data_IF_781866352585
#
_entry.id   IF_781866352585
#
_cell.length_a   1.000
_cell.length_b   1.000
_cell.length_c   1.000
_cell.angle_alpha   90.00
_cell.angle_beta   90.00
_cell.angle_gamma   90.00
#
_symmetry.space_group_name_H-M   'P 1'
#
loop_
_entity.id
_entity.type
_entity.pdbx_description
1 polymer ?
#
# COMPACT_ATOMS: atom_id res chain seq x y z
N UNK A 1 9.56 -12.59 -25.06
CA UNK A 1 11.14 -12.33 -24.73
C UNK A 1 11.71 -11.48 -23.56
N UNK A 2 11.53 -10.43 -23.84
CA UNK A 2 11.86 -9.38 -22.45
C UNK A 2 10.83 -8.89 -21.44
N UNK A 3 9.68 -9.78 -20.86
CA UNK A 3 8.63 -9.04 -19.90
C UNK A 3 8.87 -10.28 -19.04
N UNK A 4 9.20 -10.39 -18.01
CA UNK A 4 9.19 -11.72 -17.21
C UNK A 4 7.98 -11.28 -16.20
N UNK A 5 7.53 -10.45 -15.86
CA UNK A 5 6.03 -10.10 -14.99
C UNK A 5 5.26 -8.93 -15.46
N UNK A 6 3.84 -8.83 -15.72
CA UNK A 6 2.86 -7.98 -15.63
C UNK A 6 2.09 -8.00 -14.33
N UNK A 7 2.11 -6.70 -13.96
CA UNK A 7 0.70 -6.25 -13.10
C UNK A 7 -0.19 -5.61 -13.60
N UNK A 8 -1.75 -6.04 -13.85
CA UNK A 8 -2.81 -5.36 -14.34
C UNK A 8 -3.83 -4.64 -13.25
N UNK A 9 -4.38 -3.83 -13.83
CA UNK A 9 -4.70 -3.10 -13.11
C UNK A 9 -6.98 -3.53 -12.97
N UNK A 10 -7.04 -3.73 -11.99
CA UNK A 10 -8.60 -3.89 -11.97
C UNK A 10 -9.71 -3.35 -11.66
N UNK A 11 -9.64 -2.48 -13.42
CA UNK A 11 -11.23 -1.96 -13.62
C UNK A 11 -12.46 -2.78 -13.88
N UNK A 12 -12.30 -3.84 -13.38
CA UNK A 12 -13.65 -4.87 -13.99
C UNK A 12 -14.43 -4.86 -15.24
N UNK A 13 -13.29 -4.54 -16.25
CA UNK A 13 -13.94 -4.60 -18.11
C UNK A 13 -13.45 -5.63 -18.40
N UNK A 14 -14.18 -5.46 -19.56
CA UNK A 14 -13.92 -6.94 -21.12
C UNK A 14 -12.49 -6.28 -21.46
N UNK A 15 -11.68 -5.51 -21.51
CA UNK A 15 -10.15 -5.37 -21.59
C UNK A 15 -9.34 -5.58 -20.63
N UNK A 16 -9.60 -5.24 -19.42
CA UNK A 16 -9.28 -6.37 -18.11
C UNK A 16 -8.96 -7.69 -18.26
N UNK A 17 -9.65 -8.27 -18.38
CA UNK A 17 -10.30 -10.19 -18.51
C UNK A 17 -9.38 -10.06 -19.90
N UNK A 18 -9.57 -9.57 -20.94
CA UNK A 18 -8.92 -9.98 -22.33
C UNK A 18 -7.57 -9.98 -22.05
N UNK A 19 -6.42 -8.75 -21.22
CA UNK A 19 -5.23 -8.55 -21.57
C UNK A 19 -4.77 -9.61 -20.01
N UNK A 20 -5.32 -10.27 -19.49
CA UNK A 20 -5.21 -11.73 -18.48
C UNK A 20 -4.74 -12.30 -19.02
N UNK A 21 -6.21 -12.66 -19.96
CA UNK A 21 -6.31 -14.28 -20.64
C UNK A 21 -4.80 -13.91 -21.88
N UNK A 22 -4.86 -12.73 -22.61
CA UNK A 22 -3.49 -13.09 -23.17
C UNK A 22 -1.98 -12.80 -22.60
N UNK A 23 -1.94 -12.26 -21.32
CA UNK A 23 -0.69 -12.40 -20.99
C UNK A 23 -0.49 -13.79 -20.23
N UNK A 24 -1.63 -14.41 -19.60
CA UNK A 24 -1.53 -15.68 -19.20
C UNK A 24 -1.26 -16.85 -20.35
N UNK A 25 -2.02 -16.74 -21.13
CA UNK A 25 -1.76 -17.44 -22.23
C UNK A 25 -0.47 -17.72 -23.22
N UNK A 26 0.16 -16.40 -22.85
CA UNK A 26 1.54 -16.37 -23.40
C UNK A 26 2.64 -16.43 -22.56
N UNK A 27 2.01 -16.97 -21.28
CA UNK A 27 3.34 -17.35 -20.16
C UNK A 27 3.68 -16.66 -19.26
N UNK A 28 3.06 -15.44 -19.31
CA UNK A 28 3.52 -14.07 -18.26
C UNK A 28 3.23 -14.44 -17.34
N UNK A 29 4.22 -14.11 -16.34
CA UNK A 29 3.63 -14.27 -14.66
C UNK A 29 2.43 -12.86 -14.76
N UNK A 30 1.55 -13.30 -14.53
CA UNK A 30 0.49 -12.18 -14.31
C UNK A 30 -0.27 -11.91 -13.33
N UNK A 31 0.13 -10.58 -12.74
CA UNK A 31 -0.69 -10.05 -10.94
C UNK A 31 -1.79 -9.28 -11.65
N UNK A 32 -2.23 -9.10 -10.85
CA UNK A 32 -3.72 -8.55 -10.39
C UNK A 32 -3.53 -7.27 -9.25
N UNK A 33 -3.49 -5.53 -9.70
CA UNK A 33 -3.53 -4.58 -8.81
C UNK A 33 -5.09 -4.32 -8.72
N UNK A 34 -5.49 -4.81 -7.03
CA UNK A 34 -6.72 -4.18 -6.78
C UNK A 34 -6.67 -2.96 -5.67
N UNK A 35 -7.10 -2.20 -6.06
CA UNK A 35 -7.68 -0.92 -5.26
C UNK A 35 -8.42 -1.41 -4.26
N UNK A 36 -7.82 -1.40 -3.13
CA UNK A 36 -8.59 -1.57 -1.58
C UNK A 36 -9.31 -0.45 -1.02
N UNK A 37 -10.56 0.06 -1.12
CA UNK A 37 -11.55 1.36 -0.77
C UNK A 37 -12.45 0.80 -0.06
N UNK A 38 -13.37 1.75 0.23
CA UNK A 38 -14.35 1.73 0.99
C UNK A 38 -15.67 1.50 -0.21
N UNK A 39 -15.52 1.58 -1.67
CA UNK A 39 -16.05 1.17 -2.87
C UNK A 39 -15.81 -0.33 -3.31
N UNK A 40 -14.79 -0.51 -2.70
CA UNK A 40 -14.21 -2.13 -3.88
C UNK A 40 -14.10 -3.08 -2.21
N UNK A 41 -14.59 -2.61 -1.09
CA UNK A 41 -14.65 -3.94 -0.30
C UNK A 41 -15.41 -4.93 -0.29
N UNK A 42 -16.41 -4.93 -0.64
CA UNK A 42 -17.22 -5.72 -0.30
C UNK A 42 -17.18 -6.46 -1.54
N UNK A 43 -16.54 -6.23 -3.00
CA UNK A 43 -16.37 -6.87 -4.37
C UNK A 43 -14.97 -7.59 -3.68
N UNK A 44 -14.17 -7.08 -2.88
CA UNK A 44 -13.01 -7.72 -2.72
C UNK A 44 -13.25 -9.10 -1.34
N UNK A 45 -13.92 -8.61 -0.98
CA UNK A 45 -14.36 -10.11 0.00
C UNK A 45 -15.07 -10.84 -0.68
N UNK A 46 -16.00 -10.92 -1.64
CA UNK A 46 -16.56 -11.24 -2.27
C UNK A 46 -15.75 -12.87 -3.55
N UNK A 47 -14.63 -11.91 -4.09
CA UNK A 47 -13.99 -12.35 -4.80
C UNK A 47 -12.56 -13.09 -3.72
N UNK A 48 -12.80 -13.27 -2.53
CA UNK A 48 -11.88 -14.29 -1.65
C UNK A 48 -12.70 -14.80 -1.30
N UNK A 49 -13.52 -14.86 -0.81
CA UNK A 49 -14.68 -15.70 -0.46
C UNK A 49 -15.34 -17.01 -1.23
N UNK A 50 -15.25 -16.76 -2.58
CA UNK A 50 -15.44 -17.38 -3.83
C UNK A 50 -14.56 -18.02 -4.58
N UNK A 51 -13.23 -17.75 -4.32
CA UNK A 51 -12.08 -17.95 -4.99
C UNK A 51 -11.74 -17.34 -6.74
N UNK A 52 -12.85 -16.78 -7.06
CA UNK A 52 -12.86 -16.15 -8.39
C UNK A 52 -12.03 -15.61 -9.43
N UNK A 53 -11.37 -14.56 -8.67
CA UNK A 53 -10.33 -14.19 -9.47
C UNK A 53 -10.13 -14.78 -10.99
N UNK A 54 -9.61 -14.21 -11.83
CA UNK A 54 -9.09 -15.06 -13.15
C UNK A 54 -8.08 -16.33 -12.62
N UNK A 55 -8.20 -17.52 -13.53
CA UNK A 55 -8.02 -18.71 -13.40
C UNK A 55 -6.27 -18.27 -14.08
N UNK A 56 -5.19 -18.81 -13.78
CA UNK A 56 -3.87 -18.20 -14.21
C UNK A 56 -2.85 -17.23 -13.58
N UNK A 57 -3.80 -16.82 -13.21
CA UNK A 57 -2.84 -15.53 -12.61
C UNK A 57 -2.09 -15.92 -11.24
N UNK A 58 -0.60 -15.06 -11.04
CA UNK A 58 0.35 -15.55 -10.10
C UNK A 58 -0.35 -14.30 -8.46
N UNK A 59 -0.29 -13.89 -8.85
CA UNK A 59 -1.24 -13.01 -7.61
C UNK A 59 -1.88 -11.58 -7.84
N UNK A 60 -2.58 -11.73 -6.69
CA UNK A 60 -3.50 -10.27 -6.44
C UNK A 60 -2.66 -9.64 -5.18
N UNK A 61 -2.27 -8.24 -5.62
CA UNK A 61 -1.87 -6.94 -5.00
C UNK A 61 -2.86 -6.39 -4.80
N UNK A 62 -3.15 -5.95 -3.41
CA UNK A 62 -4.40 -5.18 -2.80
C UNK A 62 -3.62 -3.94 -2.65
N UNK A 63 -3.72 -2.64 -2.64
CA UNK A 63 -3.23 -1.39 -3.21
C UNK A 63 -4.53 -0.66 -2.25
N UNK A 64 -4.22 0.02 -0.79
CA UNK A 64 -4.88 0.33 -0.43
C UNK A 64 -4.87 1.98 -0.79
N UNK A 65 -6.14 2.22 -0.95
CA UNK A 65 -6.90 3.56 -1.79
C UNK A 65 -6.64 4.74 -0.97
N UNK A 66 -5.99 5.57 -1.66
CA UNK A 66 -5.67 6.72 -0.90
C UNK A 66 -6.15 8.15 -1.53
N UNK A 67 -6.66 8.95 -0.96
CA UNK A 67 -7.48 10.07 -1.42
C UNK A 67 -6.34 11.77 -1.91
N UNK A 68 -5.74 10.95 -3.13
CA UNK A 68 -4.64 11.82 -4.04
C UNK A 68 -5.03 11.49 -5.48
N UNK A 69 -4.89 12.40 -6.33
CA UNK A 69 -5.37 12.61 -7.96
C UNK A 69 -6.65 12.32 -7.94
N UNK A 70 -7.17 11.27 -8.54
CA UNK A 70 -8.21 11.14 -8.38
C UNK A 70 -9.27 10.27 -7.49
N UNK A 71 -8.47 9.60 -6.57
CA UNK A 71 -8.74 9.35 -5.15
C UNK A 71 -9.54 10.37 -4.48
N UNK A 72 -10.65 9.83 -3.87
CA UNK A 72 -11.41 10.77 -2.90
C UNK A 72 -11.47 10.46 -1.23
N UNK A 73 -11.73 11.53 -0.60
CA UNK A 73 -11.82 10.69 0.80
C UNK A 73 -13.09 10.03 1.37
N UNK A 74 -13.68 10.35 0.49
CA UNK A 74 -15.44 9.08 1.06
C UNK A 74 -14.68 7.87 0.12
N UNK A 75 -14.02 7.51 -0.19
CA UNK A 75 -13.30 6.04 -0.19
C UNK A 75 -12.08 5.27 0.70
N UNK A 76 -11.61 6.34 1.08
CA UNK A 76 -10.82 6.01 2.68
C UNK A 76 -11.43 4.70 3.20
N UNK A 77 -10.74 4.05 3.66
CA UNK A 77 -11.51 3.26 4.58
C UNK A 77 -11.12 3.45 6.35
N UNK A 78 -11.87 3.22 6.98
CA UNK A 78 -11.93 3.24 8.57
C UNK A 78 -11.15 1.57 8.92
N UNK A 79 -10.56 1.85 10.02
CA UNK A 79 -10.14 0.49 11.13
C UNK A 79 -11.54 0.70 11.91
N UNK A 80 -12.55 1.05 11.66
CA UNK A 80 -13.22 0.47 12.68
C UNK A 80 -14.81 0.15 11.92
N UNK A 81 -14.73 -0.09 10.11
CA UNK A 81 -15.48 -0.57 9.87
C UNK A 81 -15.43 -2.23 9.94
N UNK A 82 -16.27 -2.70 9.66
CA UNK A 82 -15.74 -4.29 10.45
C UNK A 82 -15.61 -5.12 9.29
N UNK A 83 -16.42 -4.90 7.93
CA UNK A 83 -15.49 -5.15 6.66
C UNK A 83 -13.82 -5.46 6.51
N UNK A 84 -13.03 -4.44 7.06
CA UNK A 84 -11.88 -4.60 7.10
C UNK A 84 -11.51 -5.71 8.34
N UNK A 85 -11.89 -5.73 9.05
CA UNK A 85 -11.96 -7.08 9.62
C UNK A 85 -12.51 -8.09 9.36
N UNK A 86 -13.31 -8.33 8.54
CA UNK A 86 -13.53 -9.68 7.63
C UNK A 86 -12.82 -9.92 6.90
N UNK A 87 -12.14 -8.72 6.12
CA UNK A 87 -11.04 -8.78 4.66
C UNK A 87 -10.34 -9.49 5.47
N UNK A 88 -9.02 -9.05 6.56
CA UNK A 88 -8.26 -9.07 6.86
C UNK A 88 -8.23 -10.70 7.33
N UNK A 89 -9.09 -10.99 8.22
CA UNK A 89 -9.40 -12.19 8.65
C UNK A 89 -9.55 -13.46 7.44
N UNK A 90 -10.35 -12.81 6.16
CA UNK A 90 -10.27 -13.85 5.30
C UNK A 90 -8.84 -14.41 4.27
N UNK A 91 -7.95 -12.98 4.61
CA UNK A 91 -6.39 -13.17 4.71
C UNK A 91 -5.64 -14.26 5.31
N UNK A 92 -5.84 -14.23 6.49
CA UNK A 92 -4.97 -14.60 7.46
C UNK A 92 -5.66 -16.33 7.60
N UNK A 93 -6.29 -17.07 7.16
CA UNK A 93 -7.14 -18.35 7.37
C UNK A 93 -7.14 -19.06 6.01
N UNK A 94 -7.15 -17.98 5.34
CA UNK A 94 -6.88 -19.66 3.76
C UNK A 94 -5.50 -19.34 2.98
N UNK A 95 -5.06 -20.28 2.41
CA UNK A 95 -4.43 -20.52 1.17
C UNK A 95 -5.34 -20.38 0.19
N UNK A 96 -5.04 -19.60 -0.68
CA UNK A 96 -5.47 -19.36 -1.86
C UNK A 96 -4.69 -20.31 -3.14
N UNK A 97 -5.31 -20.45 -4.30
CA UNK A 97 -4.51 -20.56 -5.65
C UNK A 97 -3.85 -19.88 -6.48
N UNK A 98 -3.82 -18.69 -5.93
CA UNK A 98 -3.26 -17.44 -6.20
C UNK A 98 -2.67 -16.77 -4.88
N UNK A 99 -0.91 -16.33 -5.24
CA UNK A 99 -0.98 -15.24 -4.05
C UNK A 99 -1.50 -14.22 -3.59
N UNK A 100 -1.03 -13.47 -2.44
CA UNK A 100 -1.73 -12.12 -1.93
C UNK A 100 -0.68 -11.32 -1.45
N UNK A 101 -0.44 -10.21 -2.06
CA UNK A 101 0.64 -9.18 -2.08
C UNK A 101 -0.01 -8.15 -1.45
N UNK A 102 0.58 -6.85 -0.64
CA UNK A 102 -0.33 -5.74 -0.06
C UNK A 102 1.10 -5.08 -0.44
N UNK A 103 0.51 -3.38 -0.99
CA UNK A 103 1.51 -2.16 -0.68
C UNK A 103 1.91 -2.04 0.67
N UNK A 104 2.73 -0.80 1.22
CA UNK A 104 3.68 -1.10 2.50
C UNK A 104 2.76 0.00 3.18
N UNK A 105 1.40 0.45 2.69
CA UNK A 105 0.54 1.35 3.21
C UNK A 105 -0.10 0.30 4.07
N UNK A 106 -0.60 -0.92 3.81
CA UNK A 106 -1.52 -1.94 4.35
C UNK A 106 -0.67 -2.43 5.67
N UNK A 107 0.49 -2.05 5.59
CA UNK A 107 0.89 -3.48 7.00
C UNK A 107 0.52 -2.59 8.32
N UNK A 108 0.03 -1.34 8.74
CA UNK A 108 -0.96 -1.33 9.72
C UNK A 108 -2.13 -1.96 9.83
N UNK A 109 -2.71 -1.93 9.10
CA UNK A 109 -3.84 -2.96 9.03
C UNK A 109 -3.65 -4.56 9.03
N UNK A 110 -2.55 -5.13 8.25
CA UNK A 110 -2.17 -6.20 8.70
C UNK A 110 -2.03 -6.61 10.13
N UNK A 111 -0.66 -5.72 10.33
CA UNK A 111 -0.30 -6.25 11.86
C UNK A 111 -1.17 -5.99 13.10
N UNK A 112 -2.81 -5.33 12.46
CA UNK A 112 -3.67 -5.20 13.41
C UNK A 112 -4.55 -6.03 13.42
N UNK A 113 -5.08 -6.75 12.53
CA UNK A 113 -6.01 -7.42 11.96
C UNK A 113 -5.82 -9.12 11.70
N UNK A 114 -4.38 -8.94 11.41
CA UNK A 114 -4.38 -10.73 11.63
C UNK A 114 -3.34 -11.34 12.45
N UNK A 115 -3.30 -12.35 12.95
CA UNK A 115 -2.66 -13.46 13.58
C UNK A 115 -1.59 -13.97 13.30
N UNK A 116 -1.73 -14.39 11.77
CA UNK A 116 -0.90 -16.01 11.70
C UNK A 116 0.11 -15.49 10.29
N UNK A 117 -0.16 -13.83 9.85
CA UNK A 117 1.38 -13.76 8.79
C UNK A 117 2.07 -13.07 9.63
N UNK A 118 3.67 -13.53 9.68
CA UNK A 118 4.78 -13.60 9.76
C UNK A 118 5.32 -12.09 9.47
N UNK A 119 5.58 -11.43 10.77
CA UNK A 119 5.95 -9.95 10.71
C UNK A 119 7.86 -9.78 9.92
N UNK A 120 8.27 -10.51 9.58
CA UNK A 120 8.98 -10.62 8.74
C UNK A 120 9.01 -10.64 7.04
N UNK A 121 8.05 -11.08 6.95
CA UNK A 121 7.65 -10.95 5.70
C UNK A 121 6.95 -9.28 4.85
N UNK A 122 6.31 -8.65 6.19
CA UNK A 122 6.06 -7.52 6.39
C UNK A 122 6.91 -6.61 6.06
N UNK A 123 7.10 -5.30 4.92
CA UNK A 123 7.78 -4.59 4.91
C UNK A 123 7.27 -2.84 4.69
N UNK A 124 7.12 -2.02 6.00
CA UNK A 124 6.70 -0.74 6.14
C UNK A 124 7.22 0.04 5.34
N UNK A 125 6.86 1.33 5.73
CA UNK A 125 6.90 2.32 4.49
C UNK A 125 7.87 2.76 3.77
N UNK A 126 8.22 2.80 3.00
CA UNK A 126 9.56 3.04 2.16
C UNK A 126 10.14 4.30 1.97
N UNK A 127 9.00 5.25 1.90
CA UNK A 127 9.55 6.58 2.06
C UNK A 127 10.67 7.03 2.32
N UNK A 128 11.48 7.68 1.95
CA UNK A 128 12.69 8.25 2.45
C UNK A 128 13.61 6.97 2.99
N UNK A 129 13.38 5.75 3.00
CA UNK A 129 14.06 5.05 3.80
C UNK A 129 14.35 4.14 2.26
N UNK A 130 14.52 3.60 1.51
CA UNK A 130 14.81 3.06 0.13
C UNK A 130 14.57 3.40 -1.05
N UNK A 131 12.98 4.53 -0.87
CA UNK A 131 12.53 4.97 -2.42
C UNK A 131 12.51 6.70 -2.32
N UNK A 132 12.24 7.46 -3.15
CA UNK A 132 11.76 8.43 -2.89
C UNK A 132 11.81 8.91 -4.10
N UNK A 133 10.35 10.06 -4.94
CA UNK A 133 9.63 10.39 -5.81
C UNK A 133 10.43 12.14 -6.20
N UNK A 134 10.13 11.71 -7.76
CA UNK A 134 11.10 12.79 -8.53
C UNK A 134 9.32 13.28 -9.52
N UNK A 135 9.14 14.71 -9.32
CA UNK A 135 8.23 15.58 -9.95
C UNK A 135 8.51 15.76 -11.22
N UNK A 136 8.02 15.97 -11.99
CA UNK A 136 7.77 16.33 -13.70
C UNK A 136 8.90 17.79 -13.65
N UNK A 137 8.63 18.62 -12.18
CA UNK A 137 9.40 19.82 -12.39
C UNK A 137 10.57 20.28 -11.40
N UNK A 138 11.18 18.95 -11.42
CA UNK A 138 12.72 18.36 -10.26
C UNK A 138 12.34 18.82 -9.11
N UNK A 139 11.34 18.48 -8.67
CA UNK A 139 11.37 18.14 -7.10
C UNK A 139 11.35 16.91 -6.78
N UNK A 140 12.35 16.60 -5.37
CA UNK A 140 12.85 15.07 -4.84
C UNK A 140 11.84 15.16 -3.70
N UNK A 141 10.62 14.21 -3.40
CA UNK A 141 9.67 13.84 -2.34
C UNK A 141 9.91 12.76 -1.81
N UNK A 142 9.71 12.18 -0.88
CA UNK A 142 9.62 10.82 0.33
C UNK A 142 8.69 10.44 -0.26
N UNK A 143 7.40 10.59 -0.82
CA UNK A 143 6.65 9.80 -1.60
C UNK A 143 5.93 10.21 -1.99
N UNK A 144 5.76 9.78 -3.71
CA UNK A 144 4.18 10.58 -4.47
C UNK A 144 3.01 10.56 -3.77
N UNK A 145 3.13 10.57 -2.60
CA UNK A 145 1.36 10.42 -2.19
C UNK A 145 2.06 11.91 -1.37
N UNK A 146 3.11 12.82 -1.24
CA UNK A 146 3.43 14.23 -0.97
C UNK A 146 3.10 15.03 -2.41
N UNK A 147 2.69 14.99 -3.18
CA UNK A 147 2.59 15.69 -4.33
C UNK A 147 1.86 16.66 -4.76
N UNK A 148 0.58 16.98 -3.59
CA UNK A 148 -0.20 17.79 -3.25
C UNK A 148 0.46 18.60 -2.35
N UNK A 149 0.93 18.34 -0.89
CA UNK A 149 1.15 19.86 -0.46
C UNK A 149 2.73 19.89 -0.10
N UNK A 150 3.77 18.88 -1.08
CA UNK A 150 5.19 19.51 -1.42
C UNK A 150 5.89 19.55 0.14
N UNK A 151 5.56 19.93 1.67
CA UNK A 151 5.79 19.18 2.75
C UNK A 151 7.29 19.31 2.71
N UNK A 152 7.62 18.06 1.92
CA UNK A 152 9.00 17.49 2.25
C UNK A 152 9.58 17.35 0.62
N UNK A 153 9.08 18.42 -0.02
CA UNK A 153 10.00 18.71 -1.27
C UNK A 153 11.06 19.55 -1.15
N UNK A 154 12.37 18.92 -1.89
CA UNK A 154 13.84 19.37 -2.20
C UNK A 154 13.92 19.61 -3.89
N UNK A 155 14.42 20.63 -4.32
CA UNK A 155 14.18 21.17 -5.29
C UNK A 155 16.13 20.73 -6.13
N UNK A 156 15.63 20.00 -6.95
CA UNK A 156 16.90 19.19 -7.47
C UNK A 156 17.61 20.20 -8.94
N UNK A 157 16.95 21.57 -9.02
CA UNK A 157 17.61 22.64 -9.84
C UNK A 157 18.71 23.38 -8.90
N UNK A 158 18.44 23.42 -7.47
CA UNK A 158 19.54 23.35 -6.83
C UNK A 158 20.44 22.30 -5.73
N UNK A 159 20.01 21.21 -5.82
CA UNK A 159 20.61 20.05 -5.03
C UNK A 159 20.82 18.79 -6.52
N UNK A 160 22.03 18.55 -5.59
CA UNK A 160 21.92 16.78 -6.37
C UNK A 160 20.97 15.76 -5.38
N UNK A 161 20.82 14.92 -5.90
CA UNK A 161 20.14 13.45 -5.80
C UNK A 161 20.70 13.32 -3.88
N UNK A 162 21.60 12.73 -4.05
CA UNK A 162 22.19 12.75 -2.43
C UNK A 162 21.90 13.95 -1.58
N UNK A 163 21.91 14.97 -2.18
CA UNK A 163 22.34 16.37 -0.73
C UNK A 163 20.46 16.14 -0.48
N UNK A 164 19.69 15.79 -1.44
CA UNK A 164 18.16 16.04 -1.10
C UNK A 164 17.72 14.59 0.00
N UNK A 165 18.12 13.40 -0.57
CA UNK A 165 18.50 12.18 0.37
C UNK A 165 19.10 12.54 2.29
N UNK A 166 20.07 13.53 1.85
CA UNK A 166 20.88 13.52 3.20
C UNK A 166 20.31 14.73 3.99
N UNK A 167 19.25 15.63 3.26
CA UNK A 167 18.58 17.14 3.81
C UNK A 167 17.92 16.81 4.86
N UNK A 168 18.06 18.15 5.99
CA UNK A 168 17.28 17.83 6.96
C UNK A 168 15.70 18.19 6.47
N UNK A 169 15.16 18.08 5.52
CA UNK A 169 13.79 17.74 4.86
C UNK A 169 13.49 16.70 5.03
N UNK A 170 14.13 15.86 4.45
CA UNK A 170 14.12 13.99 4.49
C UNK A 170 14.44 13.63 5.61
N UNK A 171 15.37 13.91 6.72
CA UNK A 171 15.32 13.66 8.19
C UNK A 171 14.01 14.27 8.90
N UNK A 172 13.44 15.07 9.08
CA UNK A 172 12.22 15.61 9.49
C UNK A 172 11.32 14.06 9.01
N UNK A 173 10.83 14.06 7.73
CA UNK A 173 10.32 12.97 7.01
C UNK A 173 10.36 11.53 8.08
N UNK A 174 11.84 11.35 7.98
CA UNK A 174 12.35 10.09 8.64
C UNK A 174 12.00 10.08 10.19
N UNK A 175 11.95 10.98 11.05
CA UNK A 175 11.42 11.19 12.57
C UNK A 175 10.46 10.94 12.56
N UNK A 176 9.18 10.89 11.51
CA UNK A 176 7.80 10.42 11.94
C UNK A 176 7.76 9.08 12.12
N UNK A 177 8.83 8.04 12.00
CA UNK A 177 8.92 6.89 11.73
C UNK A 177 9.33 6.37 13.55
N UNK A 178 10.62 7.50 13.48
CA UNK A 178 10.81 7.21 14.37
C UNK A 178 10.11 7.57 16.46
N UNK A 179 9.04 8.92 15.94
CA UNK A 179 8.30 9.56 16.86
C UNK A 179 6.86 8.94 17.27
N UNK A 180 6.72 8.44 16.11
CA UNK A 180 5.16 7.91 16.00
C UNK A 180 4.92 6.48 16.89
N UNK A 181 4.03 6.42 17.69
CA UNK A 181 3.69 5.31 18.39
C UNK A 181 4.49 5.04 19.31
N UNK A 182 5.07 6.11 20.32
CA UNK A 182 5.82 5.45 21.45
C UNK A 182 5.40 4.54 22.17
N UNK A 183 6.14 3.31 22.67
CA UNK A 183 5.14 2.69 23.59
C UNK A 183 4.62 1.03 23.15
N UNK A 184 4.54 1.49 21.54
CA UNK A 184 3.77 0.83 20.69
C UNK A 184 5.09 -1.15 20.80
N UNK A 185 4.04 -1.85 21.31
CA UNK A 185 4.77 -2.95 21.02
C UNK A 185 5.39 -3.18 19.29
N UNK A 186 4.61 -2.87 18.25
CA UNK A 186 4.68 -3.23 17.01
C UNK A 186 5.20 -1.65 16.53
N UNK A 187 5.66 -0.89 16.86
CA UNK A 187 6.60 0.09 16.57
C UNK A 187 7.66 0.15 15.63
N UNK A 188 8.56 -1.33 15.62
CA UNK A 188 9.18 -1.46 14.76
C UNK A 188 9.02 -1.88 13.25
N UNK A 189 7.70 -2.89 13.82
CA UNK A 189 7.35 -3.07 12.79
C UNK A 189 6.44 -2.74 11.63
N UNK A 190 5.69 -1.50 12.57
CA UNK A 190 4.36 -0.98 11.59
C UNK A 190 5.04 0.89 11.36
N UNK A 191 6.24 0.79 11.79
CA UNK A 191 6.39 2.82 11.58
C UNK A 191 5.76 3.55 12.18
N UNK A 192 4.30 3.16 12.50
CA UNK A 192 3.37 4.18 13.17
C UNK A 192 2.37 4.38 11.86
N UNK A 193 2.83 3.86 10.60
CA UNK A 193 1.66 4.24 9.45
C UNK A 193 2.43 4.80 8.47
N UNK A 194 1.13 5.71 7.80
CA UNK A 194 1.79 6.73 6.62
C UNK A 194 1.93 8.56 7.63
N UNK A 195 2.92 8.94 7.42
CA UNK A 195 2.98 10.44 7.68
C UNK A 195 2.81 11.28 7.47
N UNK A 196 2.13 10.92 5.86
CA UNK A 196 1.34 11.91 4.91
C UNK A 196 0.08 11.95 4.93
N UNK A 197 -0.58 10.87 5.36
CA UNK A 197 -1.89 10.35 4.57
C UNK A 197 -2.56 9.51 6.52
N UNK A 198 -2.67 10.20 7.67
CA UNK A 198 -2.77 9.63 8.73
C UNK A 198 -4.25 9.25 8.47
N UNK A 199 -4.90 9.04 7.59
CA UNK A 199 -6.30 9.26 7.88
C UNK A 199 -6.28 7.40 6.82
N UNK A 200 -5.82 7.39 6.03
CA UNK A 200 -5.52 5.98 5.37
C UNK A 200 -4.85 4.77 6.64
N UNK A 201 -4.63 5.04 7.78
CA UNK A 201 -3.69 4.25 8.64
C UNK A 201 -4.87 2.93 9.47
N UNK A 202 -4.72 2.03 9.10
CA UNK A 202 -5.43 0.92 10.06
C UNK A 202 -5.13 0.09 10.74
N UNK A 203 -5.25 1.37 12.21
CA UNK A 203 -5.04 0.97 12.88
C UNK A 203 -5.99 1.56 14.35
N UNK A 204 -6.69 0.87 15.48
CA UNK A 204 -7.68 0.98 16.19
C UNK A 204 -6.82 1.74 17.48
N UNK A 205 -6.04 1.57 17.94
CA UNK A 205 -4.76 2.36 18.45
C UNK A 205 -5.09 3.76 18.74
N UNK A 206 -5.80 4.44 19.22
CA UNK A 206 -5.66 5.92 19.34
C UNK A 206 -4.38 6.43 19.53
N UNK A 207 -3.42 7.48 19.54
CA UNK A 207 -2.07 7.77 19.53
C UNK A 207 -2.06 7.64 21.24
N UNK A 208 -3.35 8.77 22.05
CA UNK A 208 -2.90 8.50 23.53
C UNK A 208 -3.48 7.57 24.15
N UNK A 209 -3.08 6.14 23.71
CA UNK A 209 -2.82 4.99 24.73
C UNK A 209 -1.23 4.26 24.18
N UNK A 210 -0.53 5.02 23.55
CA UNK A 210 0.60 4.75 23.61
C UNK A 210 1.57 5.19 23.86
N UNK A 211 1.36 6.39 24.68
CA UNK A 211 2.31 6.88 25.93
C UNK A 211 2.66 6.22 27.27
#
# INVERSE_FOLDING_TARGET
EYCGAVAISWYRSEYTQKAIDMLVSAGVTTNIHYVLGRNSIDEAIEHLQQEDFPDGINAVIFLLHKPVGLGTQTNVLSPDDERVKEFFSLIDKHDYKFQIGFDSCSVPGLLNFTEEILNSTLEPCEGARFSGYITSDMKMLPCSFDNQELKWAVDLNEHTIQEAWDSDVFDDFRSHFRNSCRGCSRQCDCLGGCPIRREIVLCTKEEKDLC
#
